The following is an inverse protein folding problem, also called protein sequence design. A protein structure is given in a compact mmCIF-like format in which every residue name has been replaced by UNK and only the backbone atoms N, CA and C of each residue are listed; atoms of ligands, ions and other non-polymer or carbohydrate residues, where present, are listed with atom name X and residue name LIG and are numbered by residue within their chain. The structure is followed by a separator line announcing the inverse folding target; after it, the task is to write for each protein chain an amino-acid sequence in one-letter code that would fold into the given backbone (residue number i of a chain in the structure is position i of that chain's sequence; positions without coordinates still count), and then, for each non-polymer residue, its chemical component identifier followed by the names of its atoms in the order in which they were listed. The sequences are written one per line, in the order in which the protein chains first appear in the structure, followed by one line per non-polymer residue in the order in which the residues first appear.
data_IF_126421745568
#
_entry.id   IF_126421745568
#
_cell.length_a   1.000
_cell.length_b   1.000
_cell.length_c   1.000
_cell.angle_alpha   90.00
_cell.angle_beta   90.00
_cell.angle_gamma   90.00
#
_symmetry.space_group_name_H-M   'P 1'
#
loop_
_entity.id
_entity.type
_entity.pdbx_description
1 polymer ?
#
# COMPACT_ATOMS: atom_id res chain seq x y z
N UNK A 1 21.18 27.68 5.14
CA UNK A 1 21.06 26.71 3.70
C UNK A 1 19.56 26.04 4.01
N UNK A 2 19.15 26.23 2.72
CA UNK A 2 17.12 26.47 2.48
C UNK A 2 17.00 24.93 2.44
N UNK A 3 15.77 25.13 3.13
CA UNK A 3 14.43 24.61 3.01
C UNK A 3 14.30 23.01 1.94
N UNK A 4 13.96 22.26 2.12
CA UNK A 4 13.31 20.92 1.42
C UNK A 4 12.23 20.90 1.79
N UNK A 5 11.17 21.44 2.20
CA UNK A 5 9.81 21.36 2.00
C UNK A 5 8.80 21.51 0.81
N UNK A 6 9.50 21.83 -0.64
CA UNK A 6 8.76 22.13 -1.58
C UNK A 6 8.44 21.18 -2.29
N UNK A 7 9.36 20.06 -2.81
CA UNK A 7 9.33 18.82 -3.75
C UNK A 7 7.64 18.50 -3.10
N UNK A 8 7.25 18.09 -2.10
CA UNK A 8 6.47 17.08 -1.47
C UNK A 8 4.90 17.98 -1.73
N UNK A 9 4.50 19.22 -1.19
CA UNK A 9 4.10 19.84 -1.67
C UNK A 9 3.29 20.03 -3.44
N UNK A 10 4.18 20.11 -4.04
CA UNK A 10 4.18 21.20 -5.82
C UNK A 10 3.21 19.32 -6.00
N UNK A 11 3.69 18.46 -5.77
CA UNK A 11 3.22 17.58 -5.84
C UNK A 11 1.96 17.17 -6.12
N UNK A 12 1.06 17.15 -4.84
CA UNK A 12 0.06 16.94 -4.25
C UNK A 12 -0.89 18.00 -5.25
N UNK A 13 0.05 19.23 -5.36
CA UNK A 13 -0.78 20.18 -6.18
C UNK A 13 -1.35 19.77 -7.32
N UNK A 14 -0.59 19.13 -8.32
CA UNK A 14 -0.22 19.02 -9.69
C UNK A 14 -1.65 17.60 -10.00
N UNK A 15 -1.74 16.19 -8.63
CA UNK A 15 -2.23 15.59 -8.76
C UNK A 15 -3.58 16.06 -8.60
N UNK A 16 -4.29 16.77 -7.73
CA UNK A 16 -5.43 17.79 -7.19
C UNK A 16 -5.71 17.99 -8.73
N UNK A 17 -4.77 18.88 -9.55
CA UNK A 17 -5.47 19.57 -10.60
C UNK A 17 -5.86 18.72 -11.51
N UNK A 18 -4.96 17.12 -11.72
CA UNK A 18 -5.15 16.51 -12.56
C UNK A 18 -6.35 15.62 -12.82
N UNK A 19 -6.80 15.32 -11.33
CA UNK A 19 -8.19 14.84 -10.91
C UNK A 19 -9.05 15.97 -11.42
N UNK A 20 -9.08 17.36 -10.89
CA UNK A 20 -10.01 18.04 -11.67
C UNK A 20 -10.34 18.16 -13.08
N UNK A 21 -9.43 18.43 -13.84
CA UNK A 21 -9.61 18.28 -15.12
C UNK A 21 -10.27 16.59 -16.42
N UNK A 22 -10.01 16.00 -15.09
CA UNK A 22 -10.33 14.40 -15.64
C UNK A 22 -11.81 14.35 -15.15
N UNK A 23 -12.36 15.01 -14.05
CA UNK A 23 -13.35 15.04 -13.80
C UNK A 23 -14.24 16.36 -14.30
N UNK A 24 -13.42 17.48 -14.88
CA UNK A 24 -14.00 18.75 -15.74
C UNK A 24 -14.67 17.48 -16.98
N UNK A 25 -13.78 16.72 -17.81
CA UNK A 25 -13.69 16.03 -19.03
C UNK A 25 -14.92 14.79 -18.95
N UNK A 26 -15.47 14.28 -17.74
CA UNK A 26 -16.79 13.72 -17.81
C UNK A 26 -17.96 14.11 -18.44
N UNK A 27 -18.23 12.91 -19.30
CA UNK A 27 -20.04 13.40 -19.62
C UNK A 27 -20.88 13.74 -19.16
N UNK A 28 -21.60 14.45 -19.76
CA UNK A 28 -22.64 14.67 -18.91
C UNK A 28 -23.66 13.67 -18.21
N UNK A 29 -23.56 13.59 -16.47
CA UNK A 29 -24.45 12.75 -15.93
C UNK A 29 -25.42 12.55 -15.72
N UNK A 30 -26.73 13.03 -16.41
CA UNK A 30 -27.55 12.26 -17.20
C UNK A 30 -27.75 12.20 -18.58
N UNK A 31 -26.26 11.77 -19.49
CA UNK A 31 -26.57 11.39 -21.01
C UNK A 31 -26.23 9.96 -20.44
N UNK A 32 -26.19 9.32 -22.09
CA UNK A 32 -26.38 7.59 -21.71
C UNK A 32 -24.44 7.34 -22.08
N UNK A 33 -24.23 8.60 -22.30
CA UNK A 33 -22.60 8.27 -22.52
C UNK A 33 -21.92 8.59 -21.14
N UNK A 34 -22.66 9.16 -20.23
CA UNK A 34 -21.69 9.11 -19.13
C UNK A 34 -21.62 7.59 -18.63
N UNK A 35 -23.38 6.69 -18.64
CA UNK A 35 -23.02 5.44 -18.26
C UNK A 35 -22.27 4.24 -19.10
N UNK A 36 -21.82 4.78 -20.28
CA UNK A 36 -20.44 4.18 -21.49
C UNK A 36 -19.44 4.46 -20.69
N UNK A 37 -19.45 5.43 -20.39
CA UNK A 37 -18.06 6.06 -19.98
C UNK A 37 -17.45 5.10 -18.27
N UNK A 38 -18.40 5.19 -17.95
CA UNK A 38 -18.15 4.53 -16.25
C UNK A 38 -17.61 3.10 -16.81
N UNK A 39 -18.78 1.88 -17.57
CA UNK A 39 -18.75 0.93 -17.29
C UNK A 39 -17.54 0.31 -18.25
N UNK A 40 -16.76 1.46 -19.44
CA UNK A 40 -15.84 1.03 -20.33
C UNK A 40 -14.07 2.02 -19.66
N UNK A 41 -14.21 2.86 -19.07
CA UNK A 41 -12.95 3.28 -18.90
C UNK A 41 -12.31 2.86 -18.10
N UNK A 42 -10.94 2.68 -18.26
CA UNK A 42 -10.03 2.31 -17.80
C UNK A 42 -9.76 3.16 -16.56
N UNK A 43 -8.65 2.56 -15.50
CA UNK A 43 -8.41 3.10 -13.91
C UNK A 43 -7.91 4.42 -13.86
N UNK A 44 -6.74 4.05 -14.72
CA UNK A 44 -6.27 5.53 -15.51
C UNK A 44 -6.69 6.53 -16.20
N UNK A 45 -8.01 6.46 -16.36
CA UNK A 45 -9.19 7.17 -16.95
C UNK A 45 -10.25 7.82 -15.89
N UNK A 46 -10.28 7.10 -14.91
CA UNK A 46 -11.54 7.22 -14.07
C UNK A 46 -10.90 6.99 -12.87
N UNK A 47 -9.87 7.54 -12.42
CA UNK A 47 -9.39 6.96 -10.98
C UNK A 47 -10.62 8.02 -9.61
N UNK A 48 -10.16 6.89 -8.19
CA UNK A 48 -11.59 6.57 -7.45
C UNK A 48 -11.78 7.97 -7.06
N UNK A 49 -10.84 9.07 -7.19
CA UNK A 49 -10.87 10.38 -6.70
C UNK A 49 -11.74 10.56 -7.41
N UNK A 50 -12.42 10.78 -8.53
CA UNK A 50 -13.38 11.55 -9.84
C UNK A 50 -14.13 10.89 -9.71
N UNK A 51 -14.23 9.48 -9.40
CA UNK A 51 -15.85 8.48 -9.22
C UNK A 51 -16.40 9.24 -7.78
N UNK A 52 -15.28 9.14 -6.65
CA UNK A 52 -16.10 9.58 -5.52
C UNK A 52 -16.52 10.75 -5.78
N UNK A 53 -16.36 11.95 -6.41
CA UNK A 53 -16.63 13.56 -6.53
C UNK A 53 -17.97 13.19 -7.05
N UNK A 54 -18.15 12.32 -8.54
CA UNK A 54 -19.36 11.64 -9.33
C UNK A 54 -20.43 11.35 -8.51
N UNK A 55 -19.86 10.69 -7.83
CA UNK A 55 -21.10 9.52 -6.67
C UNK A 55 -21.47 11.11 -6.25
N UNK A 56 -20.65 11.75 -5.58
CA UNK A 56 -21.31 12.77 -4.11
C UNK A 56 -22.07 14.00 -4.85
N UNK A 57 -21.74 14.42 -6.48
CA UNK A 57 -22.61 15.10 -7.14
C UNK A 57 -23.68 14.82 -8.04
N UNK A 58 -23.73 13.64 -8.19
CA UNK A 58 -25.02 13.04 -8.77
C UNK A 58 -26.20 12.56 -7.30
N UNK A 59 -25.57 12.02 -6.33
CA UNK A 59 -26.48 12.50 -5.23
C UNK A 59 -27.14 13.58 -5.11
N UNK A 60 -26.97 14.96 -4.95
CA UNK A 60 -27.46 16.26 -5.04
C UNK A 60 -28.48 16.27 -5.98
N UNK A 61 -27.96 15.48 -7.42
CA UNK A 61 -28.60 15.94 -8.52
C UNK A 61 -30.09 14.87 -8.92
N UNK A 62 -30.25 14.27 -7.58
CA UNK A 62 -31.20 13.10 -7.94
C UNK A 62 -31.26 12.00 -9.07
N UNK A 63 -29.84 12.26 -9.64
CA UNK A 63 -29.99 11.34 -10.70
C UNK A 63 -29.07 9.63 -10.43
N UNK A 64 -30.28 9.28 -9.45
CA UNK A 64 -30.30 7.42 -9.26
C UNK A 64 -29.24 6.37 -10.36
N UNK A 65 -29.93 6.38 -11.33
CA UNK A 65 -29.64 5.50 -12.30
C UNK A 65 -27.68 5.69 -12.14
N UNK A 66 -27.56 6.83 -12.69
CA UNK A 66 -26.16 7.53 -12.83
C UNK A 66 -25.41 7.14 -11.35
N UNK A 67 -25.86 7.65 -9.89
CA UNK A 67 -25.42 7.29 -8.73
C UNK A 67 -25.28 5.97 -8.55
N UNK A 68 -26.10 4.73 -8.96
CA UNK A 68 -25.89 3.70 -8.71
C UNK A 68 -24.85 2.75 -9.10
N UNK A 69 -24.59 3.07 -10.99
CA UNK A 69 -23.61 2.42 -11.70
C UNK A 69 -21.88 3.00 -11.24
N UNK A 70 -22.09 4.79 -10.77
CA UNK A 70 -20.92 5.20 -10.10
C UNK A 70 -20.08 4.39 -9.04
N UNK A 71 -21.09 4.34 -8.45
CA UNK A 71 -20.68 3.81 -6.82
C UNK A 71 -20.99 1.82 -7.02
N UNK A 72 -21.22 1.04 -8.04
CA UNK A 72 -20.93 -0.36 -8.16
C UNK A 72 -19.95 0.07 -8.88
N UNK A 73 -19.43 0.77 -9.72
CA UNK A 73 -17.79 0.87 -10.16
C UNK A 73 -16.92 0.96 -9.07
N UNK A 74 -17.52 2.04 -8.43
CA UNK A 74 -16.01 2.45 -7.18
C UNK A 74 -15.79 1.50 -6.25
N UNK A 75 -17.18 0.73 -6.16
CA UNK A 75 -16.67 -0.65 -4.71
C UNK A 75 -16.98 -2.14 -5.41
N UNK A 76 -16.51 -2.18 -6.72
CA UNK A 76 -16.27 -3.50 -7.34
C UNK A 76 -15.11 -4.58 -6.79
N UNK A 77 -15.70 -5.48 -6.35
CA UNK A 77 -14.60 -6.07 -5.52
C UNK A 77 -14.60 -7.38 -6.30
N UNK A 78 -15.25 -7.63 -7.21
CA UNK A 78 -14.82 -8.68 -8.50
C UNK A 78 -13.66 -8.80 -8.80
N UNK A 79 -13.34 -7.23 -9.40
CA UNK A 79 -11.72 -6.95 -9.95
C UNK A 79 -10.57 -6.60 -8.65
N UNK A 80 -10.01 -7.51 -8.70
CA UNK A 80 -8.57 -7.97 -8.09
C UNK A 80 -7.76 -6.47 -8.01
N UNK A 81 -7.46 -5.66 -8.84
CA UNK A 81 -7.30 -4.41 -9.21
C UNK A 81 -7.95 -3.20 -8.87
N UNK A 82 -9.21 -3.30 -8.56
CA UNK A 82 -10.81 -2.51 -7.68
C UNK A 82 -9.68 -1.35 -6.95
N UNK A 83 -10.72 -0.21 -6.46
CA UNK A 83 -10.37 0.71 -5.99
C UNK A 83 -9.94 0.11 -4.31
N UNK A 84 -10.96 -1.17 -4.12
CA UNK A 84 -10.95 -1.56 -2.92
C UNK A 84 -9.79 -2.48 -2.32
N UNK A 85 -8.82 -2.45 -2.78
CA UNK A 85 -7.52 -3.43 -2.33
C UNK A 85 -6.92 -3.15 -1.53
N UNK A 86 -6.86 -1.65 -0.87
CA UNK A 86 -6.52 -1.23 0.01
C UNK A 86 -6.98 -1.93 1.50
N UNK A 87 -8.22 -1.93 1.05
CA UNK A 87 -9.47 -2.81 2.07
C UNK A 87 -9.61 -4.14 2.56
N UNK A 88 -8.90 -4.88 1.80
CA UNK A 88 -8.70 -6.09 1.26
C UNK A 88 -7.02 -6.82 2.02
N UNK A 89 -6.64 -5.55 1.85
CA UNK A 89 -4.84 -6.03 2.26
C UNK A 89 -5.12 -5.84 3.79
N UNK A 90 -5.83 -4.80 4.36
CA UNK A 90 -6.28 -4.17 5.76
C UNK A 90 -7.05 -5.75 6.48
N UNK A 91 -7.67 -5.95 5.61
CA UNK A 91 -8.27 -6.84 6.60
C UNK A 91 -7.83 -8.20 6.75
N UNK A 92 -7.02 -8.99 5.44
CA UNK A 92 -6.09 -9.76 5.53
C UNK A 92 -5.08 -9.70 6.82
N UNK A 93 -3.93 -8.42 6.84
CA UNK A 93 -3.33 -8.24 8.22
C UNK A 93 -4.08 -8.40 9.24
N UNK A 94 -5.09 -8.03 9.61
CA UNK A 94 -6.00 -8.51 10.71
C UNK A 94 -6.58 -9.80 11.06
N UNK A 95 -6.49 -10.55 9.88
CA UNK A 95 -6.95 -11.95 10.07
C UNK A 95 -5.82 -13.28 9.54
N UNK A 96 -4.81 -12.96 10.39
CA UNK A 96 -3.79 -13.95 9.93
C UNK A 96 -3.94 -15.33 10.50
N UNK A 97 -4.67 -15.22 11.61
CA UNK A 97 -5.01 -16.80 11.93
C UNK A 97 -6.49 -16.95 12.62
N UNK A 98 -7.13 -18.24 12.20
CA UNK A 98 -8.54 -18.28 12.41
C UNK A 98 -9.16 -18.60 14.25
N UNK A 99 -8.49 -17.03 14.74
CA UNK A 99 -9.23 -17.59 16.14
C UNK A 99 -10.36 -16.11 16.45
N UNK A 100 -10.34 -15.28 15.75
CA UNK A 100 -11.02 -13.89 16.05
C UNK A 100 -12.30 -14.53 15.26
N UNK A 101 -13.37 -14.12 15.94
CA UNK A 101 -15.36 -14.14 15.50
C UNK A 101 -15.69 -13.60 14.14
N UNK A 102 -14.65 -12.92 13.43
CA UNK A 102 -14.61 -12.61 12.69
C UNK A 102 -13.65 -12.92 11.18
N UNK A 103 -14.30 -13.37 10.23
CA UNK A 103 -12.81 -13.80 9.04
C UNK A 103 -12.41 -12.47 7.80
N UNK A 104 -11.41 -12.54 7.31
CA UNK A 104 -11.61 -11.39 6.31
C UNK A 104 -12.68 -10.81 5.39
N UNK A 105 -13.52 -11.70 4.83
CA UNK A 105 -14.38 -11.03 4.73
C UNK A 105 -15.63 -10.10 5.44
N UNK A 106 -15.87 -10.68 6.53
CA UNK A 106 -16.41 -9.58 7.51
C UNK A 106 -15.88 -8.34 7.76
N UNK A 107 -14.38 -8.45 7.98
CA UNK A 107 -13.80 -6.92 8.01
C UNK A 107 -13.96 -6.40 6.74
N UNK A 108 -14.01 -6.72 5.80
CA UNK A 108 -13.81 -6.46 4.43
C UNK A 108 -15.31 -5.58 4.17
N UNK A 109 -16.60 -6.44 4.42
CA UNK A 109 -17.83 -5.94 4.23
C UNK A 109 -18.12 -4.70 5.38
N UNK A 110 -17.69 -5.38 6.60
CA UNK A 110 -17.81 -4.11 7.66
C UNK A 110 -17.27 -2.54 7.20
N UNK A 111 -16.31 -2.71 5.94
CA UNK A 111 -15.61 -1.20 6.02
C UNK A 111 -16.55 -0.76 5.06
N UNK A 112 -16.78 -1.96 3.99
CA UNK A 112 -17.35 -1.48 3.10
C UNK A 112 -18.44 -0.71 3.41
N UNK A 113 -19.68 -1.75 4.58
CA UNK A 113 -20.74 -0.38 4.85
C UNK A 113 -20.47 0.54 5.73
N UNK A 114 -19.23 0.69 6.55
CA UNK A 114 -19.06 2.16 6.72
C UNK A 114 -18.76 3.14 5.68
N UNK A 115 -17.92 2.65 4.26
CA UNK A 115 -17.27 3.29 3.31
C UNK A 115 -18.83 4.10 2.83
N UNK A 116 -19.82 3.34 2.55
CA UNK A 116 -21.12 3.51 2.33
C UNK A 116 -21.71 5.03 3.14
N UNK A 117 -21.75 4.62 4.29
CA UNK A 117 -22.24 5.32 5.38
C UNK A 117 -21.95 6.68 5.07
N UNK A 118 -20.33 6.54 5.12
CA UNK A 118 -19.58 7.88 5.07
C UNK A 118 -19.13 8.71 4.13
N UNK A 119 -19.03 7.96 2.43
CA UNK A 119 -19.05 9.12 1.41
C UNK A 119 -19.89 10.22 1.22
N UNK A 120 -21.19 9.42 1.45
CA UNK A 120 -22.18 11.11 1.01
C UNK A 120 -22.49 11.95 2.09
N UNK A 121 -21.39 11.75 3.16
CA UNK A 121 -21.16 12.91 4.11
C UNK A 121 -20.22 14.12 4.20
N UNK A 122 -19.74 14.94 4.63
CA UNK A 122 -18.98 16.37 4.42
C UNK A 122 -17.65 15.06 4.95
N UNK A 123 -17.75 14.42 5.84
CA UNK A 123 -16.57 13.21 6.13
C UNK A 123 -16.23 12.88 5.00
N UNK A 124 -16.89 12.57 4.08
CA UNK A 124 -16.23 11.78 2.39
C UNK A 124 -16.14 12.50 1.63
N UNK A 125 -15.72 14.36 1.79
CA UNK A 125 -14.90 15.12 0.87
C UNK A 125 -13.53 14.69 0.68
N UNK A 126 -13.22 13.87 1.72
CA UNK A 126 -11.16 13.55 1.42
C UNK A 126 -11.81 12.08 0.92
N UNK A 127 -12.08 11.96 0.57
CA UNK A 127 -12.36 10.54 -1.39
C UNK A 127 -12.23 11.13 -2.12
N UNK A 128 -12.19 12.42 -2.71
CA UNK A 128 -12.44 13.29 -3.61
C UNK A 128 -10.92 13.45 -3.50
N UNK A 129 -10.27 13.59 -2.69
CA UNK A 129 -8.63 13.86 -2.51
C UNK A 129 -7.72 13.02 -2.08
N UNK A 130 -8.03 12.04 -1.64
CA UNK A 130 -7.14 11.23 -0.88
C UNK A 130 -8.23 9.89 -0.84
N UNK A 131 -8.48 8.94 -1.76
CA UNK A 131 -9.26 7.82 -1.11
C UNK A 131 -8.69 7.10 -0.72
N UNK A 132 -7.12 6.54 -0.71
CA UNK A 132 -7.07 5.24 0.12
C UNK A 132 -7.12 5.90 0.80
N UNK A 133 -6.87 6.64 1.75
CA UNK A 133 -7.11 7.47 3.33
C UNK A 133 -7.97 7.64 3.83
N UNK A 134 -9.15 7.56 3.07
CA UNK A 134 -10.05 7.68 3.44
C UNK A 134 -10.96 6.36 4.00
N UNK A 135 -10.60 5.51 2.59
CA UNK A 135 -10.80 3.80 2.99
C UNK A 135 -10.15 3.11 3.60
N UNK A 136 -8.48 3.60 4.39
CA UNK A 136 -8.42 3.23 5.62
C UNK A 136 -9.01 3.87 7.04
N UNK A 137 -9.47 4.90 6.78
CA UNK A 137 -10.28 5.90 8.13
C UNK A 137 -11.59 4.80 7.92
N UNK A 138 -12.17 4.92 6.91
CA UNK A 138 -13.52 3.74 7.47
C UNK A 138 -12.96 2.59 8.08
N UNK A 139 -11.99 1.91 7.50
CA UNK A 139 -11.85 0.35 7.83
C UNK A 139 -11.27 0.46 9.56
N UNK A 140 -10.52 1.72 9.52
CA UNK A 140 -10.16 1.86 11.17
C UNK A 140 -11.63 2.41 11.49
N UNK A 141 -12.72 2.32 11.57
CA UNK A 141 -13.89 3.08 12.10
C UNK A 141 -14.49 1.74 12.13
N UNK A 142 -14.71 0.85 11.36
CA UNK A 142 -15.46 -0.07 11.23
C UNK A 142 -14.98 -1.23 12.32
N UNK A 143 -13.49 -1.47 12.39
CA UNK A 143 -12.92 -2.10 13.19
C UNK A 143 -13.05 -1.98 14.59
N UNK A 144 -13.37 -0.88 14.88
CA UNK A 144 -13.08 -0.15 16.37
C UNK A 144 -14.43 -0.53 16.58
N UNK A 145 -15.72 -0.26 15.62
CA UNK A 145 -17.17 -0.65 15.66
C UNK A 145 -17.58 -2.33 16.20
N UNK A 146 -16.77 -3.00 15.02
CA UNK A 146 -16.76 -4.55 15.89
C UNK A 146 -15.92 -4.78 17.50
N UNK A 147 -14.89 -4.12 17.92
CA UNK A 147 -13.38 -4.95 18.48
C UNK A 147 -13.70 -3.74 19.46
N UNK A 148 -14.21 -2.72 19.80
CA UNK A 148 -14.27 -1.70 20.74
C UNK A 148 -12.78 -0.88 20.72
N UNK A 149 -13.13 0.23 21.20
CA UNK A 149 -11.21 1.25 21.55
C UNK A 149 -10.44 0.52 22.12
N UNK A 150 -10.01 -0.53 21.89
CA UNK A 150 -8.44 -0.94 22.24
C UNK A 150 -7.61 -0.14 21.07
N UNK A 151 -6.53 0.71 21.94
CA UNK A 151 -5.86 2.13 21.65
C UNK A 151 -4.97 1.38 20.47
N UNK A 152 -5.01 0.78 19.68
CA UNK A 152 -4.53 0.42 18.78
C UNK A 152 -3.95 1.27 17.23
N UNK A 153 -3.15 1.90 16.96
CA UNK A 153 -3.13 3.24 15.95
C UNK A 153 -2.33 1.95 14.69
N UNK A 154 -2.70 2.23 13.75
CA UNK A 154 -2.35 2.14 12.71
C UNK A 154 -0.94 2.78 12.28
N UNK A 155 0.22 1.95 12.11
CA UNK A 155 1.43 2.46 12.13
C UNK A 155 1.03 2.25 10.53
N UNK A 156 1.43 3.41 9.70
CA UNK A 156 1.17 3.23 8.30
C UNK A 156 2.27 4.35 7.43
N UNK A 157 3.00 3.28 6.71
CA UNK A 157 3.89 3.75 5.67
C UNK A 157 3.19 4.29 4.24
N UNK A 158 3.84 4.98 3.98
CA UNK A 158 3.04 6.02 2.69
C UNK A 158 3.24 6.04 1.13
N UNK A 159 2.41 5.31 0.82
CA UNK A 159 2.65 4.90 -0.76
C UNK A 159 2.45 6.46 -1.48
N UNK A 160 3.51 7.03 -1.56
CA UNK A 160 2.93 8.11 -2.68
C UNK A 160 3.15 7.73 -4.71
N UNK A 161 2.37 8.24 -5.03
CA UNK A 161 2.26 7.98 -6.58
C UNK A 161 3.55 8.69 -6.96
N UNK A 162 4.08 7.70 -7.85
CA UNK A 162 5.23 7.62 -8.52
C UNK A 162 5.08 8.44 -10.00
N UNK A 163 6.01 9.54 -10.17
CA UNK A 163 5.89 9.97 -11.44
C UNK A 163 6.44 9.16 -12.56
N UNK A 164 6.12 8.62 -13.50
CA UNK A 164 6.82 8.23 -14.45
C UNK A 164 8.24 9.08 -15.33
N UNK A 165 9.24 8.40 -15.26
CA UNK A 165 10.13 10.20 -15.06
C UNK A 165 10.27 10.02 -16.82
N UNK A 166 10.27 9.12 -17.47
CA UNK A 166 10.41 8.98 -19.40
C UNK A 166 8.43 9.16 -20.07
N UNK A 167 7.82 9.39 -18.66
CA UNK A 167 6.59 9.27 -20.03
C UNK A 167 5.75 10.72 -19.66
N UNK A 168 6.20 11.43 -18.47
CA UNK A 168 5.75 12.15 -17.69
C UNK A 168 4.15 11.84 -16.92
N UNK A 169 3.81 10.94 -17.28
CA UNK A 169 2.48 10.25 -16.60
C UNK A 169 2.70 10.05 -15.49
N UNK A 170 1.45 9.86 -14.86
CA UNK A 170 1.52 9.41 -13.03
C UNK A 170 0.85 8.06 -13.22
N UNK A 171 1.79 7.42 -12.80
CA UNK A 171 1.66 5.42 -12.89
C UNK A 171 0.77 5.41 -11.51
N UNK A 172 -0.75 5.68 -11.71
CA UNK A 172 -1.33 5.02 -10.24
C UNK A 172 -0.48 3.53 -10.09
N UNK A 173 0.16 3.40 -9.01
CA UNK A 173 0.21 1.90 -8.33
C UNK A 173 -1.20 1.22 -8.46
N UNK A 174 -1.99 0.87 -8.93
CA UNK A 174 -2.58 -0.25 -8.09
C UNK A 174 -1.87 -1.13 -7.31
N UNK A 175 -1.74 -0.78 -6.13
CA UNK A 175 -1.38 -1.52 -5.18
C UNK A 175 -1.14 -3.22 -5.33
N UNK A 176 -0.20 -3.71 -6.34
CA UNK A 176 -0.54 -4.74 -6.47
C UNK A 176 0.14 -5.44 -5.21
N UNK A 177 -0.33 -6.58 -4.82
CA UNK A 177 -0.09 -7.13 -3.86
C UNK A 177 1.52 -8.21 -3.79
N UNK A 178 1.84 -7.51 -2.60
CA UNK A 178 3.02 -7.97 -2.53
C UNK A 178 3.04 -8.53 -0.65
N UNK A 179 1.84 -9.40 -0.59
CA UNK A 179 1.48 -9.68 0.42
C UNK A 179 2.32 -10.79 1.57
N UNK A 180 2.81 -11.68 0.12
CA UNK A 180 3.25 -13.67 0.67
C UNK A 180 5.15 -13.68 0.63
N UNK A 181 5.42 -12.50 0.47
CA UNK A 181 7.04 -11.89 -0.17
C UNK A 181 7.86 -11.34 0.75
N UNK A 182 8.72 -12.11 1.12
CA UNK A 182 9.83 -11.18 1.96
C UNK A 182 9.48 -9.70 1.70
N UNK A 183 10.23 -8.47 2.52
CA UNK A 183 9.85 -7.23 2.33
C UNK A 183 10.63 -6.52 1.45
N UNK A 184 11.81 -7.67 1.00
CA UNK A 184 12.48 -6.87 -0.44
C UNK A 184 12.16 -7.84 -1.59
N UNK A 185 11.31 -8.65 -1.97
CA UNK A 185 10.48 -9.62 -2.81
C UNK A 185 9.89 -8.49 -3.49
N UNK A 186 8.94 -7.17 -3.10
CA UNK A 186 8.15 -6.26 -3.35
C UNK A 186 8.72 -5.37 -4.29
N UNK A 187 8.46 -6.05 -5.72
CA UNK A 187 9.17 -4.66 -6.71
C UNK A 187 10.04 -5.32 -7.57
N UNK A 188 10.48 -6.77 -7.33
CA UNK A 188 11.27 -7.32 -7.89
C UNK A 188 10.57 -8.62 -8.77
N UNK A 189 10.53 -8.78 -10.17
CA UNK A 189 9.61 -9.68 -11.00
C UNK A 189 10.19 -11.04 -10.64
N UNK A 190 8.43 -11.96 -10.79
CA UNK A 190 9.11 -13.41 -10.87
C UNK A 190 10.26 -14.04 -10.89
N UNK A 191 10.61 -13.24 -12.25
CA UNK A 191 11.75 -14.12 -13.35
C UNK A 191 12.68 -13.93 -13.08
N UNK A 192 12.86 -12.44 -12.21
CA UNK A 192 14.17 -12.19 -11.72
C UNK A 192 14.78 -12.14 -10.27
N UNK A 193 13.33 -13.23 -9.27
CA UNK A 193 13.29 -13.52 -8.00
C UNK A 193 14.41 -14.59 -7.52
N UNK A 194 14.20 -15.72 -8.44
CA UNK A 194 15.22 -16.94 -8.06
C UNK A 194 16.42 -16.44 -7.81
N UNK A 195 17.38 -15.25 -8.90
CA UNK A 195 18.84 -14.82 -8.90
C UNK A 195 18.55 -13.77 -7.78
N UNK A 196 17.88 -12.90 -7.32
CA UNK A 196 18.08 -12.08 -6.29
C UNK A 196 17.58 -12.75 -4.93
N UNK A 197 17.80 -13.75 -4.84
CA UNK A 197 17.57 -14.82 -3.84
C UNK A 197 18.88 -15.47 -3.37
N UNK A 198 19.43 -15.94 -4.85
CA UNK A 198 20.97 -16.78 -5.04
C UNK A 198 22.15 -15.43 -4.63
N UNK A 199 21.77 -14.22 -4.84
CA UNK A 199 22.79 -13.16 -4.69
C UNK A 199 22.77 -12.74 -3.42
N UNK A 200 21.95 -12.91 -2.76
CA UNK A 200 20.90 -12.38 -1.31
C UNK A 200 22.17 -13.64 -0.31
N UNK A 201 21.63 -14.81 -0.62
CA UNK A 201 22.30 -15.82 0.02
C UNK A 201 23.72 -15.77 -0.15
N UNK A 202 24.68 -15.73 -1.73
CA UNK A 202 26.17 -15.06 -1.44
C UNK A 202 26.08 -14.27 -0.71
N UNK A 203 25.58 -13.12 -0.92
CA UNK A 203 25.95 -11.77 -0.27
C UNK A 203 26.27 -12.13 1.41
N UNK A 204 25.05 -12.47 1.98
CA UNK A 204 25.22 -12.84 3.26
C UNK A 204 25.86 -14.03 3.79
N UNK A 205 26.15 -14.73 3.24
CA UNK A 205 27.51 -16.04 3.38
C UNK A 205 29.03 -15.30 3.47
N UNK A 206 28.90 -14.59 2.42
CA UNK A 206 30.29 -13.81 2.62
C UNK A 206 30.49 -12.79 3.31
N UNK A 207 29.45 -12.03 4.21
CA UNK A 207 29.69 -11.76 5.67
C UNK A 207 30.44 -11.97 6.69
N UNK A 208 31.91 -11.43 6.36
CA UNK A 208 33.25 -11.78 7.51
C UNK A 208 32.41 -11.77 9.08
N UNK A 209 31.48 -11.00 9.56
CA UNK A 209 31.44 -10.99 10.84
C UNK A 209 30.20 -11.56 11.45
N UNK A 210 30.01 -12.76 12.24
CA UNK A 210 28.94 -13.37 12.31
C UNK A 210 27.45 -13.03 13.03
N UNK A 211 27.78 -12.03 13.75
CA UNK A 211 26.97 -11.19 14.37
C UNK A 211 25.78 -10.66 12.99
N UNK A 212 26.76 -9.85 11.93
CA UNK A 212 26.13 -9.09 11.24
C UNK A 212 25.42 -10.12 9.89
N UNK A 213 26.11 -11.14 10.06
CA UNK A 213 25.66 -12.50 9.23
C UNK A 213 24.21 -13.57 9.79
N UNK A 214 24.15 -13.21 11.13
CA UNK A 214 23.10 -13.88 11.79
C UNK A 214 21.97 -13.14 12.13
N UNK A 215 22.04 -11.60 11.98
CA UNK A 215 21.08 -11.08 11.70
C UNK A 215 20.47 -10.22 10.18
N UNK A 216 21.44 -10.82 9.43
CA UNK A 216 21.10 -10.34 7.31
C UNK A 216 20.21 -12.22 7.93
N UNK A 217 20.99 -13.20 7.91
CA UNK A 217 20.17 -14.02 7.83
C UNK A 217 19.08 -14.55 8.19
N UNK A 218 18.21 -14.08 9.29
CA UNK A 218 17.18 -13.61 9.95
C UNK A 218 16.12 -12.38 9.29
N UNK A 219 16.93 -11.32 8.91
CA UNK A 219 16.05 -10.49 8.39
C UNK A 219 15.96 -10.05 6.84
N UNK A 220 17.13 -11.14 6.39
CA UNK A 220 16.93 -11.55 4.48
C UNK A 220 15.85 -12.81 4.29
N UNK A 221 15.43 -13.51 5.58
CA UNK A 221 14.53 -14.44 5.27
C UNK A 221 12.77 -14.30 5.05
N UNK A 222 12.44 -15.33 4.47
CA UNK A 222 10.65 -15.73 4.17
C UNK A 222 10.19 -15.22 5.29
N UNK A 223 10.41 -14.94 6.35
CA UNK A 223 10.19 -14.96 7.64
C UNK A 223 11.02 -14.32 8.86
N UNK A 224 11.03 -12.98 8.83
CA UNK A 224 12.11 -12.30 9.53
C UNK A 224 11.68 -12.04 10.92
N UNK A 225 12.27 -12.62 11.99
CA UNK A 225 11.76 -12.17 13.31
C UNK A 225 12.00 -10.69 13.96
N UNK A 226 11.15 -10.15 15.37
CA UNK A 226 11.03 -8.69 15.17
C UNK A 226 12.17 -8.11 15.67
N UNK A 227 12.64 -7.27 15.51
CA UNK A 227 13.90 -6.78 15.85
C UNK A 227 14.27 -6.48 17.51
N UNK A 228 12.97 -6.04 18.20
CA UNK A 228 12.92 -5.81 19.95
C UNK A 228 11.61 -5.94 19.88
N UNK A 229 10.97 -6.30 20.86
CA UNK A 229 9.51 -6.58 21.68
C UNK A 229 8.88 -7.38 20.78
N UNK A 230 8.72 -8.42 21.72
CA UNK A 230 7.30 -9.17 21.01
C UNK A 230 6.05 -8.87 21.54
N UNK A 231 4.74 -8.21 20.71
CA UNK A 231 3.82 -8.25 20.80
C UNK A 231 3.65 -9.57 21.61
N UNK A 232 3.33 -9.58 22.98
CA UNK A 232 2.67 -11.02 23.90
C UNK A 232 1.23 -11.61 23.05
N UNK A 233 1.51 -12.63 22.58
CA UNK A 233 0.79 -13.17 21.77
C UNK A 233 0.55 -13.47 20.17
N UNK A 234 1.79 -12.74 19.43
CA UNK A 234 1.86 -12.74 18.08
C UNK A 234 2.63 -12.98 17.45
N UNK A 235 3.88 -14.20 18.05
CA UNK A 235 5.34 -14.11 16.90
C UNK A 235 5.65 -15.75 17.33
N UNK A 236 5.52 -16.20 16.59
CA UNK A 236 6.32 -17.95 16.93
C UNK A 236 8.17 -17.93 16.73
N UNK A 237 8.90 -16.67 17.06
CA UNK A 237 10.05 -16.29 16.74
C UNK A 237 10.12 -15.37 17.80
N UNK A 238 11.00 -15.72 18.74
CA UNK A 238 11.54 -14.86 19.95
C UNK A 238 12.21 -13.72 19.02
N UNK A 239 12.23 -12.29 20.15
CA UNK A 239 13.17 -10.89 19.28
C UNK A 239 14.28 -11.23 18.83
N UNK A 240 14.89 -10.80 18.01
CA UNK A 240 16.50 -10.78 17.78
C UNK A 240 17.37 -10.45 18.95
N UNK A 241 16.85 -9.17 19.70
CA UNK A 241 17.34 -8.59 20.82
C UNK A 241 17.36 -9.70 21.86
N UNK A 242 16.69 -10.85 22.09
CA UNK A 242 16.61 -11.77 22.86
C UNK A 242 17.45 -12.90 22.01
N UNK A 243 17.14 -13.58 21.24
CA UNK A 243 17.90 -14.56 20.33
C UNK A 243 19.51 -14.10 20.36
N UNK A 244 20.07 -12.92 19.98
CA UNK A 244 21.45 -12.72 20.03
C UNK A 244 21.78 -11.92 20.80
N UNK A 245 21.10 -11.54 22.38
CA UNK A 245 21.49 -11.13 23.52
C UNK A 245 22.26 -9.40 22.98
N UNK A 246 21.69 -9.18 22.29
CA UNK A 246 22.18 -7.72 21.67
C UNK A 246 21.28 -6.74 21.95
N UNK A 247 21.72 -5.35 21.83
CA UNK A 247 20.47 -3.87 22.08
C UNK A 247 20.15 -4.22 20.50
N UNK A 248 18.99 -3.34 20.25
CA UNK A 248 17.94 -3.16 18.96
C UNK A 248 18.95 -2.18 18.30
N UNK A 249 19.85 -1.25 19.15
CA UNK A 249 20.71 -0.15 18.60
C UNK A 249 22.17 -1.04 17.47
N UNK A 250 22.32 -2.32 18.04
CA UNK A 250 23.41 -3.32 17.44
C UNK A 250 22.85 -3.58 16.25
N UNK A 251 21.99 -4.30 16.70
CA UNK A 251 20.94 -5.30 15.29
C UNK A 251 20.94 -3.93 14.41
N UNK A 252 20.11 -3.32 14.48
CA UNK A 252 20.02 -2.11 13.35
C UNK A 252 20.84 -1.49 13.07
N UNK A 253 22.09 -1.72 13.42
CA UNK A 253 23.48 -1.15 12.97
C UNK A 253 24.05 -2.24 12.39
N UNK A 254 24.01 -3.36 12.56
CA UNK A 254 24.29 -4.70 11.69
C UNK A 254 23.33 -4.67 10.90
N UNK A 255 22.62 -4.88 10.76
CA UNK A 255 21.07 -4.97 9.90
C UNK A 255 21.49 -3.81 8.52
N UNK A 256 21.99 -2.34 8.89
CA UNK A 256 22.51 -1.57 7.72
C UNK A 256 23.64 -1.87 7.34
N UNK A 257 24.64 -2.65 8.23
CA UNK A 257 25.78 -2.99 7.33
C UNK A 257 25.64 -3.94 6.27
N UNK A 258 24.69 -5.28 6.69
CA UNK A 258 24.47 -5.88 5.91
C UNK A 258 23.64 -5.51 4.20
N UNK A 259 22.33 -4.71 4.52
CA UNK A 259 21.77 -3.48 3.57
C UNK A 259 22.67 -3.07 2.26
N UNK A 260 23.97 -2.34 3.00
CA UNK A 260 25.25 -1.70 2.16
C UNK A 260 25.77 -2.33 1.63
N UNK A 261 25.79 -3.92 1.91
CA UNK A 261 26.69 -4.70 1.36
C UNK A 261 25.87 -5.31 0.32
N UNK A 262 24.54 -5.49 0.65
CA UNK A 262 23.79 -6.30 -0.26
C UNK A 262 23.34 -5.25 -1.54
N UNK A 263 23.13 -4.07 -0.99
CA UNK A 263 23.05 -3.08 -2.26
C UNK A 263 24.72 -2.85 -3.44
N UNK A 264 25.39 -2.79 -2.85
CA UNK A 264 26.90 -3.07 -3.79
C UNK A 264 26.88 -3.97 -4.82
N UNK A 265 26.63 -5.64 -4.20
CA UNK A 265 26.50 -6.42 -5.01
C UNK A 265 25.37 -6.33 -6.19
N UNK A 266 24.14 -6.14 -5.45
CA UNK A 266 23.00 -5.91 -6.26
C UNK A 266 22.99 -4.53 -7.78
N UNK A 267 23.70 -3.64 -7.32
CA UNK A 267 24.20 -2.81 -8.38
C UNK A 267 25.20 -3.10 -9.01
N UNK A 268 26.28 -3.85 -8.74
CA UNK A 268 27.21 -4.44 -9.22
C UNK A 268 27.11 -5.52 -10.26
N UNK A 269 25.97 -6.42 -9.97
CA UNK A 269 25.45 -7.31 -10.78
C UNK A 269 24.93 -7.08 -12.87
N UNK A 270 25.68 -7.02 -13.87
CA UNK A 270 24.78 -6.20 -14.94
C UNK A 270 24.42 -7.24 -15.67
N UNK A 271 23.63 -7.99 -15.16
CA UNK A 271 23.10 -8.98 -15.74
C UNK A 271 21.60 -8.30 -14.80
N UNK A 272 21.21 -8.29 -13.77
CA UNK A 272 20.22 -7.73 -12.94
C UNK A 272 19.43 -5.93 -13.52
N UNK A 273 18.06 -6.26 -13.98
CA UNK A 273 17.55 -5.11 -14.51
C UNK A 273 16.57 -4.12 -13.29
N UNK A 274 17.01 -4.56 -12.33
CA UNK A 274 16.42 -4.00 -10.94
C UNK A 274 16.24 -2.48 -11.06
N UNK A 275 15.27 -2.38 -10.75
CA UNK A 275 14.46 -0.98 -10.83
C UNK A 275 15.12 0.19 -9.67
N UNK A 276 15.81 1.06 -9.87
CA UNK A 276 16.35 2.08 -8.88
C UNK A 276 15.32 2.32 -7.88
N UNK A 277 14.48 3.01 -8.13
CA UNK A 277 13.25 3.30 -7.04
C UNK A 277 13.09 2.25 -6.05
N UNK A 278 12.72 1.12 -6.47
CA UNK A 278 13.18 0.01 -5.69
C UNK A 278 14.50 -0.10 -4.97
N UNK A 279 15.53 -0.13 -5.52
CA UNK A 279 16.51 -0.68 -4.81
C UNK A 279 16.82 0.81 -3.88
N UNK A 280 16.44 2.09 -4.20
CA UNK A 280 16.82 3.31 -2.84
C UNK A 280 15.63 3.33 -2.16
N UNK A 281 14.71 2.14 -1.94
CA UNK A 281 13.41 1.46 -0.79
C UNK A 281 13.91 0.82 -0.32
N UNK A 282 14.57 -0.27 -0.82
CA UNK A 282 14.98 -1.43 -0.07
C UNK A 282 16.12 -1.08 1.30
N UNK A 283 17.14 0.41 0.42
CA UNK A 283 18.20 0.56 1.17
C UNK A 283 17.55 1.67 2.53
N UNK A 284 16.75 2.10 2.63
CA UNK A 284 16.21 3.01 3.57
C UNK A 284 15.96 2.51 4.93
#
# INVERSE_FOLDING_TARGET
MATEPEKTENNSAALIHRFEQLYAALPAFDSPAYLAHIAQADVSELPAQVLARAYRQLLQMDAKAAAEATLERLLDHQNINGYLVIVRHLARRRTPDSQQWHDEEDLFQAAMKEILKVLPTSRGALAETAWVRFCQNCFTDAWRSMHGRRGERLQVEFAQPTQDNETGTYQFHVETTTGDEAPWHAGVTDSELPRVEALVSRTISAINDPFIRAVAKDQFSSAPSPISSAREGKVSKAPLTEQLNASRFQISRALRSAKARLASELINDPQLTLDREWLRAFLR
#
